data_IF_684553303710
#
_entry.id   IF_684553303710
#
_cell.length_a   1.000
_cell.length_b   1.000
_cell.length_c   1.000
_cell.angle_alpha   90.00
_cell.angle_beta   90.00
_cell.angle_gamma   90.00
#
_symmetry.space_group_name_H-M   'P 1'
#
loop_
_entity.id
_entity.type
_entity.pdbx_description
1 polymer ?
#
# COMPACT_ATOMS: atom_id res chain seq x y z
N UNK A 1 -34.04 3.69 33.56
CA UNK A 1 -34.51 4.03 32.00
C UNK A 1 -33.58 4.93 31.15
N UNK A 2 -33.61 5.79 31.39
CA UNK A 2 -33.04 7.15 30.97
C UNK A 2 -31.25 6.45 31.28
N UNK A 3 -30.35 6.03 31.59
CA UNK A 3 -29.27 6.07 31.12
C UNK A 3 -28.78 4.94 30.71
N UNK A 4 -29.66 3.67 29.76
CA UNK A 4 -29.21 2.98 29.12
C UNK A 4 -29.64 3.38 27.55
N UNK A 5 -30.28 3.79 27.44
CA UNK A 5 -30.16 5.07 25.65
C UNK A 5 -28.93 5.84 25.68
N UNK A 6 -28.01 6.17 26.93
CA UNK A 6 -26.93 7.02 26.50
C UNK A 6 -26.01 5.78 26.17
N UNK A 7 -25.61 4.86 27.21
CA UNK A 7 -24.63 3.82 26.99
C UNK A 7 -24.95 3.45 25.55
N UNK A 8 -26.20 3.38 24.52
CA UNK A 8 -26.49 2.45 23.41
C UNK A 8 -25.44 3.93 21.83
N UNK A 9 -26.21 4.77 22.68
CA UNK A 9 -25.29 5.95 21.92
C UNK A 9 -23.76 6.28 21.92
N UNK A 10 -23.25 5.78 22.93
CA UNK A 10 -21.87 5.70 22.62
C UNK A 10 -20.91 4.49 21.76
N UNK A 11 -21.55 3.35 21.46
CA UNK A 11 -21.25 2.87 20.85
C UNK A 11 -21.49 2.66 19.57
N UNK A 12 -22.06 3.69 18.51
CA UNK A 12 -22.19 3.88 17.44
C UNK A 12 -20.96 4.53 17.28
N UNK A 13 -20.07 5.29 17.61
CA UNK A 13 -19.32 6.17 17.32
C UNK A 13 -18.08 5.76 17.01
N UNK A 14 -17.88 4.35 16.90
CA UNK A 14 -16.39 4.36 17.31
C UNK A 14 -16.28 3.06 15.47
N UNK A 15 -16.98 3.50 14.30
CA UNK A 15 -16.41 2.78 13.05
C UNK A 15 -16.67 4.28 12.63
N UNK A 16 -15.67 4.74 12.33
CA UNK A 16 -14.86 6.35 12.11
C UNK A 16 -13.24 5.00 10.99
N UNK A 17 -13.94 4.13 10.28
CA UNK A 17 -12.60 3.58 9.30
C UNK A 17 -11.76 5.20 8.90
N UNK A 18 -10.59 5.04 9.26
CA UNK A 18 -9.68 6.35 8.80
C UNK A 18 -9.57 5.73 7.29
N UNK A 19 -9.57 6.86 6.28
CA UNK A 19 -9.13 6.37 4.86
C UNK A 19 -7.73 6.70 4.89
N UNK A 20 -7.37 5.16 4.19
CA UNK A 20 -6.04 5.06 4.53
C UNK A 20 -5.08 5.25 2.99
N UNK A 21 -3.87 5.90 3.09
CA UNK A 21 -3.73 6.38 2.03
C UNK A 21 -2.26 6.10 1.76
N UNK A 22 -1.57 5.51 0.70
CA UNK A 22 -0.46 5.12 -0.06
C UNK A 22 0.19 5.73 -0.55
N UNK A 23 1.91 6.43 -0.29
CA UNK A 23 2.06 7.47 -1.75
C UNK A 23 4.21 7.36 -1.68
N UNK A 24 4.64 7.21 -2.54
CA UNK A 24 5.83 7.46 -2.74
C UNK A 24 6.14 8.46 -2.43
N UNK A 25 7.42 9.19 -2.02
CA UNK A 25 7.60 10.56 -1.74
C UNK A 25 9.34 10.60 -1.55
N UNK A 26 10.03 11.51 -2.18
CA UNK A 26 11.87 11.64 -1.82
C UNK A 26 11.81 11.85 -0.69
N UNK A 27 12.80 11.53 -0.21
CA UNK A 27 13.43 11.33 1.19
C UNK A 27 14.16 12.84 1.12
N UNK A 28 13.73 14.28 2.07
CA UNK A 28 14.35 15.42 2.60
C UNK A 28 15.13 15.10 3.14
N UNK A 29 16.60 15.03 2.75
CA UNK A 29 17.86 15.41 3.52
C UNK A 29 18.11 17.21 3.73
N UNK A 30 18.35 16.99 4.93
CA UNK A 30 18.57 18.41 5.16
C UNK A 30 19.94 18.33 4.57
N UNK A 31 21.19 18.07 4.11
CA UNK A 31 22.25 18.29 3.78
C UNK A 31 22.43 18.15 2.11
N UNK A 32 22.69 18.89 1.72
CA UNK A 32 22.84 19.28 -0.10
C UNK A 32 24.27 18.73 0.24
N UNK A 33 24.13 17.43 -0.71
CA UNK A 33 25.09 17.08 -1.52
C UNK A 33 24.84 15.48 -1.56
N UNK A 34 24.16 15.00 -2.23
CA UNK A 34 24.02 13.56 -2.64
C UNK A 34 23.58 13.40 -3.99
N UNK A 35 24.36 13.06 -4.67
CA UNK A 35 24.35 12.46 -6.00
C UNK A 35 23.10 11.99 -6.65
N UNK A 36 22.11 11.45 -5.77
CA UNK A 36 20.97 10.26 -5.90
C UNK A 36 20.02 10.80 -5.27
N UNK A 37 18.84 10.77 -5.63
CA UNK A 37 17.50 10.95 -5.20
C UNK A 37 16.87 9.51 -4.16
N UNK A 38 16.74 9.74 -2.94
CA UNK A 38 16.24 8.40 -2.16
C UNK A 38 15.17 8.76 -2.05
N UNK A 39 14.48 7.51 -2.07
CA UNK A 39 12.71 7.25 -1.89
C UNK A 39 12.13 6.79 -0.82
N UNK A 40 10.87 6.93 -0.16
CA UNK A 40 10.14 6.08 0.70
C UNK A 40 8.98 6.00 0.37
N UNK A 41 8.01 4.91 0.61
CA UNK A 41 7.30 4.21 0.37
C UNK A 41 6.29 4.50 1.86
N UNK A 42 5.31 5.84 1.70
CA UNK A 42 4.73 5.77 2.78
C UNK A 42 3.25 5.23 2.57
N UNK A 43 2.91 4.42 3.80
CA UNK A 43 1.69 3.81 4.18
C UNK A 43 0.86 3.98 5.12
N UNK A 44 0.10 3.92 5.31
CA UNK A 44 -0.98 4.96 6.09
C UNK A 44 -2.36 3.76 6.81
N UNK A 45 -1.89 2.37 6.08
CA UNK A 45 -2.73 1.26 6.66
C UNK A 45 -2.03 0.59 7.86
N UNK A 46 -3.15 0.97 9.00
CA UNK A 46 -2.04 0.72 10.01
C UNK A 46 -1.58 -0.54 10.96
N UNK A 47 -2.51 -1.75 9.63
CA UNK A 47 -2.09 -3.13 9.54
C UNK A 47 -1.10 -3.62 8.84
N UNK A 48 -1.10 -2.97 8.12
CA UNK A 48 0.18 -3.28 6.37
C UNK A 48 1.32 -3.27 7.63
N UNK A 49 2.15 -2.47 7.97
CA UNK A 49 3.59 -2.48 8.29
C UNK A 49 3.97 -4.12 9.47
N UNK A 50 2.62 -4.14 9.97
CA UNK A 50 2.87 -5.75 10.85
C UNK A 50 2.51 -6.70 10.03
N UNK A 51 1.71 -6.38 9.01
CA UNK A 51 1.72 -7.90 8.16
C UNK A 51 3.11 -8.08 7.27
N UNK A 52 3.45 -6.83 6.83
CA UNK A 52 4.77 -6.70 6.09
C UNK A 52 5.65 -7.41 6.62
N UNK A 53 6.37 -6.96 8.26
CA UNK A 53 7.41 -7.79 8.83
C UNK A 53 7.15 -8.94 9.19
N UNK A 54 5.97 -9.88 8.75
CA UNK A 54 5.58 -11.11 8.86
C UNK A 54 5.20 -12.20 8.05
N UNK A 55 4.82 -11.59 6.72
CA UNK A 55 4.65 -11.93 5.46
C UNK A 55 5.68 -11.92 4.29
N UNK A 56 6.34 -10.87 4.34
CA UNK A 56 7.24 -10.62 3.46
C UNK A 56 8.74 -11.05 3.47
N UNK A 57 9.19 -11.63 2.47
CA UNK A 57 10.12 -12.06 2.28
C UNK A 57 11.37 -11.19 2.29
N UNK A 58 12.95 -11.70 2.52
CA UNK A 58 13.58 -10.36 2.49
C UNK A 58 13.67 -9.82 1.09
N UNK A 59 13.57 -8.35 0.66
CA UNK A 59 13.94 -7.75 -0.12
C UNK A 59 14.78 -8.44 -1.10
N UNK A 60 15.71 -9.07 -1.23
CA UNK A 60 16.67 -9.52 -2.47
C UNK A 60 16.26 -11.26 -2.86
N UNK A 61 14.86 -11.31 -2.04
CA UNK A 61 14.60 -12.73 -2.77
C UNK A 61 14.01 -12.92 -4.31
N UNK A 62 13.45 -11.43 -4.69
CA UNK A 62 13.84 -11.41 -6.19
C UNK A 62 14.83 -10.47 -6.44
N UNK A 63 14.27 -10.07 -7.98
CA UNK A 63 15.61 -8.84 -8.66
C UNK A 63 14.72 -7.58 -8.21
N UNK A 64 14.91 -6.62 -7.84
CA UNK A 64 14.66 -5.30 -8.86
C UNK A 64 13.57 -5.23 -9.89
N UNK A 65 13.97 -5.63 -10.62
CA UNK A 65 13.45 -5.86 -12.08
C UNK A 65 12.21 -6.37 -11.86
N UNK A 66 12.29 -7.75 -11.18
CA UNK A 66 11.13 -8.58 -11.04
C UNK A 66 9.76 -7.70 -9.92
N UNK A 67 10.26 -6.74 -9.20
CA UNK A 67 9.69 -6.46 -8.34
C UNK A 67 9.11 -4.80 -9.41
N UNK A 68 9.76 -4.46 -9.91
CA UNK A 68 9.29 -3.21 -10.92
C UNK A 68 8.30 -3.25 -12.13
N UNK A 69 8.26 -4.56 -12.90
CA UNK A 69 7.52 -5.36 -13.64
C UNK A 69 6.22 -5.68 -13.00
N UNK A 70 6.01 -5.96 -12.04
CA UNK A 70 4.82 -6.13 -10.95
C UNK A 70 4.27 -5.00 -10.79
N UNK A 71 4.83 -4.27 -9.53
CA UNK A 71 4.83 -3.06 -9.54
C UNK A 71 3.68 -1.87 -10.54
N UNK A 72 4.34 -1.74 -11.70
CA UNK A 72 3.81 -0.98 -12.88
C UNK A 72 2.78 -1.44 -13.19
N UNK A 73 1.90 -2.79 -13.13
CA UNK A 73 1.10 -3.82 -13.35
C UNK A 73 0.30 -3.66 -12.59
N UNK A 74 0.83 -3.41 -11.06
CA UNK A 74 -0.37 -3.18 -9.68
C UNK A 74 -0.86 -1.68 -9.59
N UNK A 75 0.15 -0.68 -9.77
CA UNK A 75 -0.63 0.83 -9.70
C UNK A 75 -1.24 1.12 -11.09
N UNK A 76 -1.11 0.61 -12.05
CA UNK A 76 -2.24 0.73 -13.28
C UNK A 76 -3.28 0.44 -13.18
N UNK A 77 -3.53 -1.27 -12.29
CA UNK A 77 -4.51 -1.60 -11.95
C UNK A 77 -5.08 -1.13 -10.64
N UNK A 78 -4.18 -0.21 -9.70
CA UNK A 78 -5.03 0.52 -8.69
C UNK A 78 -5.74 1.60 -8.94
N UNK A 79 -4.57 2.12 -10.00
CA UNK A 79 -5.17 3.71 -10.90
C UNK A 79 -6.51 3.88 -11.82
N UNK A 80 -6.55 2.34 -12.02
CA UNK A 80 -7.71 2.11 -12.85
C UNK A 80 -8.93 1.73 -11.73
N UNK A 81 -8.82 1.20 -11.04
CA UNK A 81 -9.94 0.87 -9.84
C UNK A 81 -10.16 1.87 -8.79
N UNK A 82 -9.37 2.73 -8.99
CA UNK A 82 -9.29 4.20 -8.15
C UNK A 82 -10.74 5.44 -8.92
N UNK A 83 -10.53 5.30 -10.50
CA UNK A 83 -10.95 5.61 -10.83
C UNK A 83 -12.62 5.41 -11.28
N UNK A 84 -12.30 3.95 -11.03
CA UNK A 84 -13.51 3.14 -11.15
C UNK A 84 -14.22 3.70 -9.96
N UNK A 85 -15.83 3.36 -10.63
CA UNK A 85 -16.85 3.51 -9.06
C UNK A 85 -16.70 2.78 -8.68
N UNK A 86 -16.52 1.54 -8.27
CA UNK A 86 -17.16 -0.05 -7.58
C UNK A 86 -15.80 0.22 -6.80
N UNK A 87 -14.73 0.58 -6.38
CA UNK A 87 -13.46 1.00 -5.34
C UNK A 87 -12.80 2.19 -5.18
N UNK A 88 -13.52 3.04 -5.33
CA UNK A 88 -13.08 4.23 -5.51
C UNK A 88 -13.64 5.10 -3.68
N UNK A 89 -14.61 4.06 -2.96
CA UNK A 89 -14.62 5.06 -1.43
C UNK A 89 -13.14 4.06 -0.82
N UNK A 90 -12.80 2.88 -1.74
CA UNK A 90 -11.67 2.19 -0.72
C UNK A 90 -10.13 2.77 -1.14
N UNK A 91 -10.44 3.09 -2.04
CA UNK A 91 -8.92 3.52 -2.79
C UNK A 91 -8.50 5.06 -2.17
N UNK A 92 -7.56 5.68 -2.04
CA UNK A 92 -7.63 6.56 -1.70
C UNK A 92 -6.99 7.99 -2.22
N UNK A 93 -6.31 7.64 -3.13
CA UNK A 93 -5.35 8.14 -4.26
C UNK A 93 -5.13 7.56 -4.93
N UNK A 94 -4.34 8.28 -6.72
CA UNK A 94 -3.57 7.54 -7.19
C UNK A 94 -2.13 7.23 -6.87
N UNK A 95 -1.77 6.17 -7.36
CA UNK A 95 -0.16 5.92 -7.29
C UNK A 95 0.39 6.71 -7.79
N UNK A 96 1.85 7.41 -8.17
CA UNK A 96 2.52 8.27 -8.95
C UNK A 96 3.49 7.43 -8.72
N UNK A 97 3.86 6.06 -9.82
CA UNK A 97 4.75 5.57 -9.70
C UNK A 97 5.52 5.79 -11.43
N UNK A 98 6.37 6.05 -11.69
CA UNK A 98 7.38 6.27 -13.01
C UNK A 98 8.55 5.33 -13.03
N UNK A 99 8.22 4.33 -14.03
CA UNK A 99 9.03 3.33 -14.74
C UNK A 99 10.16 3.87 -14.86
N UNK A 100 11.00 5.01 -14.71
CA UNK A 100 12.04 5.64 -15.39
C UNK A 100 12.83 6.16 -14.10
N UNK A 101 12.28 5.74 -12.98
CA UNK A 101 12.67 6.41 -11.52
C UNK A 101 13.30 5.05 -10.81
N UNK A 102 14.53 4.59 -10.20
CA UNK A 102 15.53 4.38 -10.18
C UNK A 102 15.33 4.40 -8.07
N UNK A 103 13.36 3.42 -7.73
CA UNK A 103 13.25 3.93 -6.73
C UNK A 103 14.01 3.25 -5.50
N UNK A 104 14.87 1.40 -6.08
CA UNK A 104 15.71 1.17 -5.16
C UNK A 104 15.26 -0.43 -4.39
N UNK A 105 15.29 -1.21 -4.45
CA UNK A 105 15.07 -2.69 -4.00
C UNK A 105 13.96 -2.72 -3.15
N UNK A 106 14.10 -1.50 -2.12
CA UNK A 106 13.33 -2.11 -0.90
C UNK A 106 12.02 -1.39 -1.20
N UNK A 107 12.04 0.13 -1.92
CA UNK A 107 10.92 0.92 -2.02
C UNK A 107 9.78 -0.06 -2.85
N UNK A 108 10.22 -0.54 -4.06
CA UNK A 108 9.84 -1.82 -4.73
C UNK A 108 9.04 -2.86 -4.50
N UNK A 109 10.31 -3.71 -3.59
CA UNK A 109 9.71 -4.28 -2.39
C UNK A 109 8.39 -4.38 -1.57
N UNK A 110 8.41 -3.33 -0.81
CA UNK A 110 7.64 -2.98 0.10
C UNK A 110 6.23 -2.26 -1.01
N UNK A 111 6.27 -2.10 -2.04
CA UNK A 111 5.72 -1.70 -2.83
C UNK A 111 4.58 -2.72 -3.20
N UNK A 112 5.20 -3.39 -3.57
CA UNK A 112 4.98 -5.06 -4.29
C UNK A 112 3.98 -5.37 -3.34
N UNK A 113 4.11 -5.76 -1.26
CA UNK A 113 3.96 -6.27 -0.61
C UNK A 113 2.38 -5.45 -0.31
N UNK A 114 2.87 -4.17 -0.34
CA UNK A 114 1.50 -3.66 -0.15
C UNK A 114 0.46 -4.01 -1.00
N UNK A 115 0.64 -3.83 -2.34
CA UNK A 115 -0.44 -4.51 -3.37
C UNK A 115 -0.65 -6.25 -3.24
N UNK A 116 0.35 -7.20 -2.52
CA UNK A 116 -0.56 -8.55 -1.72
C UNK A 116 -1.15 -8.29 -0.59
N UNK A 117 -0.82 -7.36 0.05
CA UNK A 117 -1.62 -7.04 1.57
C UNK A 117 -3.05 -6.72 1.09
N UNK A 118 -3.35 -5.58 0.27
CA UNK A 118 -4.59 -5.05 -0.07
C UNK A 118 -5.22 -6.00 -1.21
N UNK A 119 -4.85 -7.00 -1.85
CA UNK A 119 -5.51 -8.33 -2.50
C UNK A 119 -6.20 -9.24 -1.25
N UNK A 120 -5.12 -9.16 -0.77
CA UNK A 120 -5.09 -10.91 0.70
C UNK A 120 -5.64 -10.71 1.45
N UNK A 121 -5.36 -9.20 2.40
CA UNK A 121 -5.98 -8.88 3.68
C UNK A 121 -7.10 -7.97 3.32
N UNK A 122 -7.10 -6.78 2.82
CA UNK A 122 -8.44 -6.15 2.48
C UNK A 122 -9.79 -6.31 1.24
N UNK A 123 -9.10 -7.12 0.64
CA UNK A 123 -9.64 -8.22 -0.37
C UNK A 123 -10.34 -7.42 -1.52
N UNK A 124 -9.36 -6.48 -1.62
CA UNK A 124 -9.89 -5.19 -2.75
C UNK A 124 -8.87 -6.19 -4.27
N UNK A 125 -9.55 -6.82 -4.92
CA UNK A 125 -9.18 -7.82 -6.30
C UNK A 125 -8.23 -6.53 -7.04
N UNK A 126 -7.21 -7.06 -7.35
CA UNK A 126 -6.42 -6.29 -8.66
C UNK A 126 -6.04 -6.48 -9.75
N UNK A 127 -5.32 -7.57 -10.10
CA UNK A 127 -4.73 -8.52 -10.69
C UNK A 127 -4.88 -9.69 -10.46
N UNK A 128 -5.59 -10.54 -11.55
CA UNK A 128 -6.35 -12.22 -11.43
C UNK A 128 -4.50 -13.01 -11.29
N UNK A 129 -3.68 -12.75 -12.06
CA UNK A 129 -2.64 -13.56 -12.21
C UNK A 129 -1.78 -13.47 -11.14
N UNK A 130 -1.97 -12.34 -10.35
CA UNK A 130 -0.84 -12.10 -9.11
C UNK A 130 -0.13 -13.31 -9.12
N UNK A 131 1.06 -13.02 -8.55
CA UNK A 131 2.17 -14.00 -7.97
C UNK A 131 1.49 -14.42 -6.53
N UNK A 132 1.00 -15.96 -6.46
CA UNK A 132 0.40 -16.04 -5.00
C UNK A 132 2.11 -16.15 -4.06
N UNK A 133 2.08 -15.54 -3.20
CA UNK A 133 2.98 -15.50 -1.98
C UNK A 133 2.84 -16.90 -1.15
N UNK A 134 3.69 -17.72 -1.70
CA UNK A 134 3.70 -19.04 -1.50
C UNK A 134 3.66 -19.30 0.30
N UNK A 135 3.26 -19.63 1.08
CA UNK A 135 3.01 -19.69 2.01
C UNK A 135 2.03 -20.25 2.90
N UNK A 136 0.58 -20.32 3.06
CA UNK A 136 -0.42 -21.19 3.49
C UNK A 136 -0.62 -22.61 2.57
#
# INVERSE_FOLDING_TARGET
MRAIWVIILIFIAACASKKEVVRIEPVKTDTTATDSVEYELIVFDTGFETWYLTNSHPSWYHSQEYYEMWNQRFVNAWNYEYNSSRYHNLLDAPINYDSNIDYGLEVNHKLFYYFQYVQHVLKIPLLSDAPHLSGY
#
